data_IF_846151732224
#
_entry.id   IF_846151732224
#
_cell.length_a   1.000
_cell.length_b   1.000
_cell.length_c   1.000
_cell.angle_alpha   90.00
_cell.angle_beta   90.00
_cell.angle_gamma   90.00
#
_symmetry.space_group_name_H-M   'P 1'
#
loop_
_entity.id
_entity.type
_entity.pdbx_description
1 polymer ?
#
# COMPACT_ATOMS: atom_id res chain seq x y z
N UNK A 1 -17.83 15.82 4.20
CA UNK A 1 -15.97 15.81 3.67
C UNK A 1 -16.29 14.89 3.01
N UNK A 2 -16.07 15.12 1.90
CA UNK A 2 -15.73 13.88 0.73
C UNK A 2 -14.52 12.87 1.22
N UNK A 3 -15.01 11.64 0.65
CA UNK A 3 -14.10 10.63 1.39
C UNK A 3 -13.25 10.92 0.35
N UNK A 4 -11.60 10.50 0.70
CA UNK A 4 -10.07 9.69 -0.33
C UNK A 4 -10.65 9.65 -1.68
N UNK A 5 -10.51 9.78 -2.51
CA UNK A 5 -11.11 9.10 -3.78
C UNK A 5 -10.58 7.64 -4.19
N UNK A 6 -9.43 7.16 -3.75
CA UNK A 6 -9.02 5.92 -3.15
C UNK A 6 -9.18 5.22 -2.27
N UNK A 7 -9.75 4.22 -2.94
CA UNK A 7 -10.09 2.79 -1.68
C UNK A 7 -8.92 1.85 -1.52
N UNK A 8 -9.11 0.74 -0.41
CA UNK A 8 -8.02 -0.31 -0.20
C UNK A 8 -9.02 -1.29 0.65
N UNK A 9 -8.72 -2.59 -0.18
CA UNK A 9 -9.68 -3.34 0.11
C UNK A 9 -8.28 -5.11 -0.05
N UNK A 10 -7.55 -5.86 1.01
CA UNK A 10 -8.64 -5.56 2.41
C UNK A 10 -7.63 -4.72 3.17
N UNK A 11 -8.86 -4.50 4.38
CA UNK A 11 -7.99 -3.16 4.96
C UNK A 11 -7.63 -3.42 6.18
N UNK A 12 -7.78 -4.67 6.41
CA UNK A 12 -6.75 -5.94 7.41
C UNK A 12 -6.06 -7.06 6.84
N UNK A 13 -4.75 -7.85 7.17
CA UNK A 13 -4.37 -8.80 6.60
C UNK A 13 -4.11 -9.91 7.75
N UNK A 14 -4.42 -10.86 7.79
CA UNK A 14 -4.56 -12.09 8.56
C UNK A 14 -3.91 -13.25 7.67
N UNK A 15 -2.75 -13.80 7.68
CA UNK A 15 -2.03 -15.11 7.45
C UNK A 15 -1.49 -16.08 7.87
N UNK A 16 -1.24 -17.42 7.82
CA UNK A 16 -0.40 -18.14 8.64
C UNK A 16 0.78 -17.38 8.36
N UNK A 17 1.27 -18.03 9.86
CA UNK A 17 2.77 -17.84 10.56
C UNK A 17 4.22 -18.69 9.51
N UNK A 18 3.41 -20.02 9.13
CA UNK A 18 4.25 -20.59 7.87
C UNK A 18 4.72 -19.73 6.93
N UNK A 19 3.89 -18.95 6.20
CA UNK A 19 4.23 -18.32 4.92
C UNK A 19 2.01 -18.21 4.02
N UNK A 20 2.36 -17.39 3.35
CA UNK A 20 1.73 -17.36 2.71
C UNK A 20 1.18 -15.78 1.80
N UNK A 21 0.36 -15.64 0.92
CA UNK A 21 0.18 -13.87 0.14
C UNK A 21 -0.87 -13.85 -0.25
N UNK A 22 -1.16 -12.86 0.14
CA UNK A 22 -2.38 -11.68 -0.04
C UNK A 22 -2.31 -10.47 -1.02
N UNK A 23 -3.24 -10.16 -1.63
CA UNK A 23 -3.47 -9.16 -2.96
C UNK A 23 -4.21 -8.10 -2.28
N UNK A 24 -3.79 -6.81 -1.71
CA UNK A 24 -4.23 -5.72 -1.26
C UNK A 24 -4.59 -4.96 -3.24
N UNK A 25 -5.76 -4.15 -2.86
CA UNK A 25 -6.22 -3.72 -4.33
C UNK A 25 -6.42 -2.40 -3.80
N UNK A 26 -5.92 -1.46 -4.52
CA UNK A 26 -5.99 -0.03 -4.69
C UNK A 26 -6.90 0.06 -5.51
N UNK A 27 -8.10 0.47 -5.51
CA UNK A 27 -8.86 1.41 -6.69
C UNK A 27 -8.92 3.03 -6.64
N UNK A 28 -9.17 3.82 -7.19
CA UNK A 28 -8.93 5.18 -7.40
C UNK A 28 -10.01 5.23 -8.00
N UNK A 29 -10.80 5.82 -7.45
CA UNK A 29 -12.41 6.33 -7.85
C UNK A 29 -12.42 7.95 -8.55
N UNK A 30 -10.91 8.63 -8.89
CA UNK A 30 -10.91 10.05 -9.47
C UNK A 30 -11.24 9.62 -10.94
N UNK A 31 -11.86 10.70 -11.50
CA UNK A 31 -11.71 10.51 -13.19
C UNK A 31 -10.13 11.08 -13.65
N UNK A 32 -9.47 12.16 -12.92
CA UNK A 32 -8.92 12.94 -13.37
C UNK A 32 -7.23 12.88 -12.71
N UNK A 33 -6.83 12.54 -11.10
CA UNK A 33 -5.96 12.37 -10.54
C UNK A 33 -5.94 10.83 -10.25
N UNK A 34 -4.20 11.10 -11.00
CA UNK A 34 -3.46 10.05 -10.60
C UNK A 34 -2.63 9.93 -8.93
N UNK A 35 -2.41 8.79 -8.29
CA UNK A 35 -1.58 8.95 -7.57
C UNK A 35 -0.69 8.44 -7.15
N UNK A 36 0.10 8.32 -6.92
CA UNK A 36 1.80 7.44 -6.80
C UNK A 36 1.30 7.03 -5.17
N UNK A 37 1.71 5.73 -5.00
CA UNK A 37 1.86 5.37 -3.51
C UNK A 37 3.01 4.64 -3.10
N UNK A 38 3.77 4.63 -1.90
CA UNK A 38 4.94 3.87 -1.18
C UNK A 38 4.60 3.33 0.51
N UNK A 39 4.67 2.28 -0.13
CA UNK A 39 4.47 1.09 0.88
C UNK A 39 5.33 1.11 2.12
N UNK A 40 5.46 1.19 3.41
CA UNK A 40 6.25 1.30 4.29
C UNK A 40 5.67 -0.10 5.09
N UNK A 41 6.22 -0.86 5.89
CA UNK A 41 6.08 -1.74 6.84
C UNK A 41 6.89 -2.22 8.09
N UNK A 42 6.49 -2.36 8.82
CA UNK A 42 7.28 -2.42 10.49
C UNK A 42 8.01 -3.69 10.43
N UNK A 43 7.66 -4.89 9.70
CA UNK A 43 8.29 -5.83 9.45
C UNK A 43 8.88 -5.89 7.97
N UNK A 44 9.71 -5.93 7.84
CA UNK A 44 10.63 -6.22 6.22
C UNK A 44 11.20 -7.58 6.69
N UNK A 45 11.76 -8.64 7.63
CA UNK A 45 12.21 -9.62 7.88
C UNK A 45 11.42 -10.91 7.29
N UNK A 46 10.01 -10.87 7.53
CA UNK A 46 9.56 -11.84 7.39
C UNK A 46 8.03 -11.81 6.58
N UNK A 47 7.82 -9.99 5.79
CA UNK A 47 6.77 -9.93 5.09
C UNK A 47 7.69 -9.40 4.03
N UNK A 48 7.26 -9.56 2.74
CA UNK A 48 7.80 -8.76 1.06
C UNK A 48 6.68 -8.09 0.57
N UNK A 49 6.55 -6.95 0.30
CA UNK A 49 5.37 -6.14 -0.01
C UNK A 49 6.17 -6.00 -1.99
N UNK A 50 5.30 -5.83 -2.80
CA UNK A 50 5.55 -5.62 -4.04
C UNK A 50 4.50 -5.42 -5.00
N UNK A 51 4.33 -4.37 -5.59
CA UNK A 51 5.59 -3.26 -5.95
C UNK A 51 5.40 -2.44 -4.41
N UNK A 52 6.75 -1.69 -3.76
CA UNK A 52 7.16 -0.92 -2.87
C UNK A 52 6.60 0.74 -3.41
N UNK A 53 6.61 0.57 -4.85
CA UNK A 53 6.00 1.99 -5.26
C UNK A 53 5.79 1.95 -6.47
N UNK A 54 4.42 2.32 -7.00
CA UNK A 54 3.93 3.14 -7.93
C UNK A 54 2.81 3.19 -8.04
N UNK A 55 1.75 3.31 -8.95
CA UNK A 55 1.04 4.54 -9.77
C UNK A 55 -0.32 3.59 -9.25
N UNK A 56 -1.65 5.00 -8.81
CA UNK A 56 -3.01 4.42 -8.87
C UNK A 56 -3.53 5.07 -10.47
N UNK A 57 -3.58 4.66 -11.62
CA UNK A 57 -4.05 5.37 -12.35
C UNK A 57 -5.32 5.74 -12.29
N UNK A 58 -5.91 6.80 -12.66
CA UNK A 58 -7.26 7.39 -12.76
C UNK A 58 -8.45 6.53 -12.86
N UNK A 59 -9.20 6.09 -12.46
CA UNK A 59 -10.79 5.24 -12.94
C UNK A 59 -10.21 3.76 -12.37
N UNK A 60 -8.95 3.71 -11.91
CA UNK A 60 -8.28 1.93 -12.52
C UNK A 60 -7.86 1.32 -10.94
N UNK A 61 -8.09 0.14 -10.45
CA UNK A 61 -7.15 -0.13 -9.45
C UNK A 61 -5.86 -0.83 -10.07
N UNK A 62 -5.17 -1.32 -8.46
CA UNK A 62 -3.47 -1.70 -9.22
C UNK A 62 -3.78 -2.37 -7.69
N UNK A 63 -2.95 -3.19 -7.82
CA UNK A 63 -2.68 -4.76 -6.76
C UNK A 63 -1.68 -4.25 -6.37
N UNK A 64 -1.27 -4.37 -4.83
CA UNK A 64 0.16 -4.80 -3.85
C UNK A 64 -0.19 -6.08 -3.25
N UNK A 65 0.97 -6.42 -3.64
CA UNK A 65 1.03 -7.97 -3.24
C UNK A 65 2.31 -8.72 -1.84
N UNK A 66 1.36 -8.70 -0.70
CA UNK A 66 2.02 -8.56 0.60
C UNK A 66 1.87 -10.54 0.35
N UNK A 67 3.63 -10.45 0.97
CA UNK A 67 3.95 -11.80 1.23
C UNK A 67 4.43 -12.25 2.22
N UNK A 68 4.23 -13.39 3.18
CA UNK A 68 4.68 -13.48 4.45
C UNK A 68 5.51 -14.99 3.91
N UNK A 69 6.57 -14.71 4.47
CA UNK A 69 7.41 -15.91 4.74
C UNK A 69 7.31 -17.11 5.74
N UNK A 70 7.96 -18.06 6.14
CA UNK A 70 8.07 -18.21 7.28
C UNK A 70 8.57 -17.82 8.33
N UNK A 71 8.24 -17.44 9.74
CA UNK A 71 8.35 -16.89 10.99
C UNK A 71 7.47 -16.97 12.01
N UNK A 72 7.56 -16.93 13.44
CA UNK A 72 6.92 -16.97 14.36
C UNK A 72 5.42 -16.14 14.16
N UNK A 73 5.03 -16.14 14.73
CA UNK A 73 3.51 -15.61 14.93
C UNK A 73 3.50 -14.64 15.89
N UNK A 74 2.56 -13.61 14.96
CA UNK A 74 2.76 -12.49 15.58
C UNK A 74 1.53 -11.20 14.94
N UNK A 75 1.28 -10.37 15.74
CA UNK A 75 -0.04 -10.16 15.20
C UNK A 75 -0.25 -7.99 15.81
N UNK A 76 1.12 -7.27 16.07
CA UNK A 76 1.50 -6.18 16.40
C UNK A 76 1.96 -5.44 15.25
N UNK A 77 2.42 -6.08 14.22
CA UNK A 77 3.16 -6.09 12.86
C UNK A 77 2.09 -4.85 12.14
N UNK A 78 2.26 -3.47 11.28
CA UNK A 78 1.60 -2.93 10.75
C UNK A 78 1.97 -2.33 8.99
N UNK A 79 1.58 -2.37 8.16
CA UNK A 79 1.93 -1.85 6.96
C UNK A 79 1.22 -0.62 6.88
N UNK A 80 1.87 0.78 6.25
CA UNK A 80 1.17 2.26 5.70
C UNK A 80 1.46 1.90 4.06
N UNK A 81 0.21 2.29 3.30
CA UNK A 81 0.69 3.15 2.17
C UNK A 81 0.39 4.61 2.27
N UNK A 82 1.17 4.53 1.70
CA UNK A 82 1.27 6.09 1.29
C UNK A 82 0.92 6.76 0.03
N UNK A 83 -0.32 7.76 0.24
CA UNK A 83 -0.61 8.20 -1.19
C UNK A 83 -0.27 9.94 -1.63
N UNK A 84 0.16 10.20 -2.86
CA UNK A 84 0.02 11.12 -2.88
C UNK A 84 -0.55 11.74 -4.60
N UNK A 85 -0.87 12.73 -5.12
CA UNK A 85 -1.31 13.14 -6.23
C UNK A 85 0.28 13.29 -7.03
N UNK A 86 -0.01 12.87 -8.20
CA UNK A 86 0.93 13.15 -9.38
C UNK A 86 0.61 13.41 -10.75
N UNK A 87 1.24 14.20 -10.80
CA UNK A 87 1.16 14.98 -12.80
C UNK A 87 1.45 13.70 -13.54
N UNK A 88 0.39 13.28 -14.35
CA UNK A 88 0.38 12.05 -15.77
C UNK A 88 2.14 12.01 -16.58
N UNK A 89 2.62 13.28 -16.37
CA UNK A 89 3.86 12.98 -17.19
C UNK A 89 5.10 12.51 -16.15
N UNK A 90 4.62 12.22 -14.73
CA UNK A 90 5.91 11.54 -13.89
C UNK A 90 5.91 10.21 -14.32
N UNK A 91 6.67 9.85 -14.40
CA UNK A 91 7.35 8.04 -14.69
C UNK A 91 7.84 7.40 -13.66
N UNK A 92 8.63 8.04 -12.80
CA UNK A 92 9.11 7.26 -11.26
C UNK A 92 7.91 8.00 -10.32
N UNK A 93 7.64 6.94 -9.80
CA UNK A 93 6.38 7.22 -8.60
C UNK A 93 7.38 7.22 -7.03
N UNK A 94 9.14 7.61 -7.14
CA UNK A 94 9.38 7.86 -6.28
C UNK A 94 9.28 9.36 -5.88
N UNK A 95 9.32 10.01 -6.98
CA UNK A 95 9.53 11.41 -7.06
C UNK A 95 8.48 12.10 -5.86
N UNK A 96 7.24 11.57 -5.73
CA UNK A 96 6.44 12.21 -4.28
C UNK A 96 6.37 11.81 -3.38
N UNK A 97 7.63 11.24 -3.47
CA UNK A 97 7.89 10.90 -1.72
C UNK A 97 9.33 10.91 -1.19
N UNK A 98 10.00 12.31 -1.45
CA UNK A 98 10.89 12.96 -0.83
C UNK A 98 11.27 13.26 0.09
N UNK A 99 12.27 13.06 1.30
CA UNK A 99 11.97 13.63 2.56
C UNK A 99 11.27 14.43 3.04
N UNK A 100 10.35 14.96 3.78
CA UNK A 100 9.82 15.73 4.63
C UNK A 100 8.21 16.09 3.56
N UNK A 101 8.43 15.54 2.50
CA UNK A 101 6.99 15.84 2.05
C UNK A 101 5.92 15.02 2.66
N UNK A 102 4.52 15.49 3.40
CA UNK A 102 3.59 14.95 3.57
C UNK A 102 2.92 13.83 2.56
N UNK A 103 2.63 13.05 2.70
CA UNK A 103 1.73 12.17 1.89
C UNK A 103 -0.18 12.92 2.14
N UNK A 104 -1.01 13.17 1.02
CA UNK A 104 -2.28 13.15 0.98
C UNK A 104 -2.95 12.54 1.61
N UNK A 105 -2.75 11.37 2.02
CA UNK A 105 -3.69 9.62 2.73
C UNK A 105 -3.09 8.92 3.17
N UNK A 106 -3.12 8.17 4.04
CA UNK A 106 -2.46 7.04 4.63
C UNK A 106 -3.74 6.11 4.84
N UNK A 107 -3.17 5.07 4.54
CA UNK A 107 -3.69 3.63 4.78
C UNK A 107 -2.89 3.33 6.05
N UNK A 108 -3.09 2.72 6.66
CA UNK A 108 -2.99 1.79 8.08
C UNK A 108 -3.24 0.70 7.82
N UNK A 109 -2.53 -0.60 8.13
CA UNK A 109 -3.55 -1.72 7.55
C UNK A 109 -2.51 -2.49 8.78
N UNK A 110 -3.21 -3.63 9.35
CA UNK A 110 -2.57 -4.13 10.23
C UNK A 110 -2.95 -5.67 9.57
N UNK A 111 -1.28 -6.11 10.33
CA UNK A 111 -0.63 -7.58 9.77
C UNK A 111 -0.55 -8.74 10.84
N UNK A 112 -1.56 -9.32 10.28
CA UNK A 112 -1.84 -10.99 11.84
C UNK A 112 -1.04 -12.11 11.22
N UNK A 113 0.21 -12.40 11.51
CA UNK A 113 1.16 -13.75 11.47
C UNK A 113 0.30 -14.54 12.58
N UNK A 114 -0.93 -16.06 11.68
CA UNK A 114 -1.30 -16.83 12.86
C UNK A 114 -0.95 -17.98 12.33
#
# INVERSE_FOLDING_TARGET
MAAFPVTLEPTTISVPAAGGSINLLLTNTSAEIRYSFKCKSTCNEFYRVNPVYGFVESGTSTQVEVLRLNGPPKSDDRMEILLAPVDPDINDPRSSFSDGSEPAHKFDIPLAAV
#
